data_IF_577279450762
#
_entry.id   IF_577279450762
#
_cell.length_a   1.000
_cell.length_b   1.000
_cell.length_c   1.000
_cell.angle_alpha   90.00
_cell.angle_beta   90.00
_cell.angle_gamma   90.00
#
_symmetry.space_group_name_H-M   'P 1'
#
loop_
_entity.id
_entity.type
_entity.pdbx_description
1 polymer ?
#
# COMPACT_ATOMS: atom_id res chain seq x y z
N UNK A 1 17.82 -18.55 36.52
CA UNK A 1 17.87 -19.35 35.26
C UNK A 1 17.70 -18.83 34.13
N UNK A 2 18.38 -18.22 32.94
CA UNK A 2 18.35 -17.06 32.41
C UNK A 2 17.44 -18.01 30.90
N UNK A 3 16.25 -17.75 30.68
CA UNK A 3 15.18 -18.33 29.58
C UNK A 3 15.84 -17.49 28.39
N UNK A 4 15.97 -18.33 27.39
CA UNK A 4 16.49 -18.04 25.95
C UNK A 4 15.27 -17.23 25.15
N UNK A 5 15.61 -16.38 24.55
CA UNK A 5 14.61 -15.66 23.63
C UNK A 5 13.69 -16.61 22.17
N UNK A 6 12.43 -16.47 22.64
CA UNK A 6 11.64 -17.68 21.54
C UNK A 6 12.16 -17.26 20.46
N UNK A 7 12.44 -18.55 19.75
CA UNK A 7 12.86 -18.74 18.24
C UNK A 7 10.81 -18.57 17.79
N UNK A 8 10.94 -17.39 16.84
CA UNK A 8 9.74 -17.13 15.88
C UNK A 8 9.92 -18.30 14.58
N UNK A 9 9.11 -19.18 15.42
CA UNK A 9 9.07 -20.81 14.37
C UNK A 9 8.68 -19.83 13.12
N UNK A 10 9.53 -19.71 12.27
CA UNK A 10 9.16 -19.68 10.68
C UNK A 10 8.84 -21.17 10.08
N UNK A 11 7.69 -21.62 9.93
CA UNK A 11 7.53 -22.76 9.17
C UNK A 11 8.15 -22.74 7.53
N UNK A 12 9.14 -23.66 7.43
CA UNK A 12 9.66 -24.22 6.48
C UNK A 12 8.50 -24.30 5.30
N UNK A 13 7.88 -23.23 4.55
CA UNK A 13 7.77 -23.53 3.21
C UNK A 13 8.85 -24.16 2.18
N UNK A 14 8.95 -25.25 1.84
CA UNK A 14 9.69 -25.78 1.21
C UNK A 14 9.58 -24.83 -0.71
N UNK A 15 9.77 -24.16 -0.53
CA UNK A 15 9.68 -23.59 -1.84
C UNK A 15 11.16 -22.92 -2.27
N UNK A 16 11.94 -22.30 -3.14
CA UNK A 16 12.89 -21.76 -3.51
C UNK A 16 13.41 -20.13 -2.90
N UNK A 17 13.49 -19.88 -2.18
CA UNK A 17 13.52 -18.98 -1.43
C UNK A 17 14.21 -17.47 -2.04
N UNK A 18 13.35 -16.25 -2.61
CA UNK A 18 13.88 -15.36 -2.81
C UNK A 18 14.42 -15.07 -1.75
N UNK A 19 15.53 -13.92 -2.11
CA UNK A 19 16.31 -12.88 -1.01
C UNK A 19 15.32 -11.88 0.04
N UNK A 20 15.02 -12.18 1.18
CA UNK A 20 14.65 -11.45 1.93
C UNK A 20 15.28 -10.09 2.52
N UNK A 21 14.81 -9.23 1.83
CA UNK A 21 15.64 -7.87 2.14
C UNK A 21 15.12 -7.41 4.15
N UNK A 22 16.18 -7.10 4.87
CA UNK A 22 15.55 -6.51 6.21
C UNK A 22 16.55 -5.28 5.79
N UNK A 23 15.81 -4.29 6.67
CA UNK A 23 16.29 -3.39 6.61
C UNK A 23 16.25 -3.35 8.67
N UNK A 24 17.22 -2.82 9.57
CA UNK A 24 17.68 -2.67 11.12
C UNK A 24 17.40 -1.41 11.30
N UNK A 25 17.74 -1.10 12.77
CA UNK A 25 17.62 0.39 12.83
C UNK A 25 18.74 1.54 12.70
N UNK A 26 19.74 0.59 11.99
CA UNK A 26 20.92 1.54 11.34
C UNK A 26 20.49 2.23 10.04
N UNK A 27 19.10 2.21 9.59
CA UNK A 27 18.79 2.18 8.39
C UNK A 27 17.46 3.64 8.44
N UNK A 28 17.49 3.51 9.50
CA UNK A 28 16.72 4.40 10.14
C UNK A 28 17.03 5.26 11.72
N UNK A 29 18.60 5.37 11.70
CA UNK A 29 19.13 5.74 13.27
C UNK A 29 18.58 7.82 13.00
N UNK A 30 18.22 8.23 12.37
CA UNK A 30 17.72 9.51 12.02
C UNK A 30 16.48 9.42 11.05
N UNK A 31 15.42 10.04 11.17
CA UNK A 31 14.19 10.36 10.65
C UNK A 31 14.48 10.12 9.12
N UNK A 32 15.69 11.37 8.50
CA UNK A 32 16.14 11.49 7.19
C UNK A 32 16.67 10.62 6.60
N UNK A 33 17.31 9.27 7.38
CA UNK A 33 17.75 8.08 7.16
C UNK A 33 16.77 6.90 6.69
N UNK A 34 15.65 7.41 7.37
CA UNK A 34 14.52 6.25 7.45
C UNK A 34 12.99 6.65 6.33
N UNK A 35 13.58 7.99 5.79
CA UNK A 35 12.93 8.74 4.72
C UNK A 35 13.34 8.53 3.31
N UNK A 36 14.99 8.03 3.27
CA UNK A 36 15.25 7.92 2.12
C UNK A 36 14.66 6.13 1.27
N UNK A 37 14.43 5.36 1.72
CA UNK A 37 14.15 4.12 1.33
C UNK A 37 12.45 4.23 1.52
N UNK A 38 11.60 3.47 0.45
CA UNK A 38 10.46 3.64 0.07
C UNK A 38 9.97 1.75 -0.24
N UNK A 39 8.73 1.74 0.40
CA UNK A 39 8.06 0.48 -0.10
C UNK A 39 6.88 0.89 -1.13
N UNK A 40 6.40 -0.17 -1.64
CA UNK A 40 5.73 -0.32 -2.81
C UNK A 40 4.83 -1.55 -2.61
N UNK A 41 3.69 -1.87 -3.11
CA UNK A 41 2.89 -3.07 -3.30
C UNK A 41 1.85 -2.32 -3.76
N UNK A 42 1.49 -3.28 -5.01
CA UNK A 42 0.44 -3.07 -6.22
C UNK A 42 -0.64 -4.08 -6.51
N UNK A 43 -1.89 -3.10 -6.68
CA UNK A 43 -2.49 -4.45 -7.11
C UNK A 43 -3.20 -5.15 -8.48
N UNK A 44 -1.93 -4.63 -9.16
CA UNK A 44 -2.65 -5.19 -11.04
C UNK A 44 -3.61 -4.89 -11.78
N UNK A 45 -4.19 -3.66 -11.49
CA UNK A 45 -5.01 -2.55 -12.11
C UNK A 45 -4.80 -1.28 -12.04
N UNK A 46 -3.64 -1.33 -11.44
CA UNK A 46 -3.14 0.49 -11.41
C UNK A 46 -2.80 0.97 -9.65
N UNK A 47 -3.55 0.41 -9.38
CA UNK A 47 -3.79 0.78 -7.49
C UNK A 47 -2.37 0.46 -6.87
N UNK A 48 -2.50 1.19 -5.75
CA UNK A 48 -0.95 0.98 -5.16
C UNK A 48 -1.20 1.08 -3.86
N UNK A 49 -0.38 1.08 -2.73
CA UNK A 49 0.11 1.60 -1.43
C UNK A 49 1.41 1.44 -1.31
N UNK A 50 1.74 2.58 -0.65
CA UNK A 50 3.73 3.32 -0.79
C UNK A 50 3.75 4.14 0.45
N UNK A 51 4.64 3.80 1.31
CA UNK A 51 5.69 5.17 2.39
C UNK A 51 6.36 4.60 2.36
N UNK A 52 7.35 5.25 3.76
CA UNK A 52 8.80 4.85 3.70
C UNK A 52 8.83 3.90 4.64
N UNK A 53 10.56 3.59 4.66
CA UNK A 53 10.95 2.31 5.66
C UNK A 53 10.43 2.78 7.21
N UNK A 54 10.14 3.85 7.59
CA UNK A 54 9.42 4.42 8.83
C UNK A 54 7.69 4.39 8.91
N UNK A 55 6.94 4.35 8.14
CA UNK A 55 5.68 4.69 7.54
C UNK A 55 5.43 6.05 8.08
N UNK A 56 6.14 7.13 7.86
CA UNK A 56 6.29 8.47 7.51
C UNK A 56 5.87 9.12 5.85
N UNK A 57 5.04 9.50 5.83
CA UNK A 57 4.64 9.80 4.64
C UNK A 57 5.47 11.28 3.89
N UNK A 58 6.22 11.02 3.52
CA UNK A 58 7.54 11.95 2.46
C UNK A 58 6.71 12.84 1.42
N UNK A 59 5.59 12.14 0.57
CA UNK A 59 5.47 12.40 -0.47
C UNK A 59 3.48 12.45 -0.52
N UNK A 60 2.95 13.23 -1.11
CA UNK A 60 1.21 13.36 -0.83
C UNK A 60 1.12 12.89 -2.01
N UNK A 61 1.85 11.45 -2.59
CA UNK A 61 1.68 9.88 -3.35
C UNK A 61 1.59 8.75 -2.28
N UNK A 62 2.40 9.08 -1.34
CA UNK A 62 1.86 7.95 -0.39
C UNK A 62 1.04 7.87 0.47
N UNK A 63 0.40 6.20 0.64
CA UNK A 63 -0.90 5.91 1.36
C UNK A 63 -0.99 4.61 1.59
N UNK A 64 -1.59 4.42 1.98
CA UNK A 64 -2.26 2.66 2.41
C UNK A 64 -3.43 2.40 1.49
N UNK A 65 -3.74 3.07 0.55
CA UNK A 65 -4.93 2.69 -0.53
C UNK A 65 -5.41 3.92 -1.42
N UNK A 66 -4.03 3.46 -2.61
CA UNK A 66 -4.42 4.59 -3.89
C UNK A 66 -5.14 3.73 -4.85
N UNK A 67 -6.63 4.20 -5.09
CA UNK A 67 -7.57 3.18 -5.93
C UNK A 67 -6.98 4.23 -7.43
N UNK A 68 -7.42 2.66 -7.91
CA UNK A 68 -7.60 2.82 -9.49
C UNK A 68 -9.06 3.03 -10.30
N UNK A 69 -9.80 4.29 -10.16
CA UNK A 69 -11.04 4.00 -10.59
C UNK A 69 -11.21 3.17 -11.90
N UNK A 70 -10.47 3.84 -12.57
CA UNK A 70 -10.52 3.68 -14.06
C UNK A 70 -9.47 3.20 -14.53
N UNK A 71 -8.94 1.71 -14.37
CA UNK A 71 -7.87 1.29 -14.58
C UNK A 71 -7.02 1.36 -15.69
N UNK A 72 -5.90 1.74 -16.28
CA UNK A 72 -5.07 2.04 -15.28
C UNK A 72 -4.49 3.63 -14.13
N UNK A 73 -5.47 4.16 -14.66
CA UNK A 73 -5.55 5.54 -14.14
C UNK A 73 -6.78 6.08 -12.89
N UNK A 74 -7.06 7.54 -13.40
CA UNK A 74 -8.00 7.97 -12.24
C UNK A 74 -7.77 7.66 -10.66
N UNK A 75 -6.46 7.64 -10.22
CA UNK A 75 -5.60 7.28 -9.15
C UNK A 75 -6.22 8.04 -8.00
N UNK A 76 -7.17 7.45 -6.71
CA UNK A 76 -7.29 8.56 -5.68
C UNK A 76 -6.83 7.89 -4.34
N UNK A 77 -6.37 9.13 -3.99
CA UNK A 77 -5.93 8.54 -2.26
C UNK A 77 -7.54 8.82 -1.44
N UNK A 78 -7.78 7.57 -0.96
CA UNK A 78 -8.68 7.18 0.51
C UNK A 78 -8.07 6.90 1.59
N UNK A 79 -7.33 5.91 1.63
CA UNK A 79 -6.77 5.92 3.22
C UNK A 79 -5.18 6.50 3.00
N UNK A 80 -4.46 7.63 4.03
CA UNK A 80 -3.13 8.26 3.59
C UNK A 80 -2.11 6.90 4.75
N UNK A 81 -2.95 7.21 6.01
CA UNK A 81 -2.93 5.95 6.98
C UNK A 81 -3.42 5.14 8.00
N UNK A 82 -2.68 4.20 8.97
CA UNK A 82 -3.46 4.11 10.25
C UNK A 82 -2.23 4.34 11.06
N UNK A 83 -2.60 5.57 11.99
CA UNK A 83 -2.03 5.89 13.05
C UNK A 83 -2.42 5.03 14.16
N UNK A 84 -1.33 3.99 14.45
CA UNK A 84 -1.45 3.09 15.83
C UNK A 84 -0.88 3.61 16.86
N UNK A 85 -1.73 3.57 18.47
CA UNK A 85 -1.29 3.78 19.92
C UNK A 85 -1.54 2.51 20.55
N UNK A 86 -0.88 2.24 21.51
CA UNK A 86 -0.84 1.05 22.15
C UNK A 86 -0.75 1.49 23.85
N UNK A 87 -1.80 1.00 24.78
CA UNK A 87 -1.88 1.33 25.74
C UNK A 87 -1.96 0.22 26.71
N UNK A 88 -0.98 0.14 27.93
CA UNK A 88 -1.41 -1.48 28.47
C UNK A 88 -1.00 -0.64 29.89
N UNK A 89 -1.93 -1.00 30.89
CA UNK A 89 -2.27 -0.21 31.86
C UNK A 89 -1.76 1.30 31.69
N UNK A 90 -0.94 2.00 32.92
CA UNK A 90 -0.29 3.53 32.53
C UNK A 90 0.21 3.79 31.86
N UNK A 91 0.79 2.83 30.74
CA UNK A 91 1.67 3.16 29.50
C UNK A 91 1.37 3.17 28.34
N UNK A 92 1.42 4.26 27.45
CA UNK A 92 1.30 4.48 26.21
C UNK A 92 2.53 4.25 25.35
N UNK A 93 2.37 3.56 24.51
CA UNK A 93 2.89 3.96 23.29
C UNK A 93 3.10 4.53 22.09
N UNK A 94 3.27 5.44 21.47
CA UNK A 94 2.79 6.01 20.04
C UNK A 94 3.76 5.58 19.32
N UNK A 95 2.99 4.61 17.95
CA UNK A 95 3.87 4.12 16.70
C UNK A 95 3.28 5.00 15.70
N UNK A 96 2.78 5.72 15.62
CA UNK A 96 2.61 6.83 14.21
C UNK A 96 3.69 7.54 14.37
N UNK A 97 4.49 7.88 13.14
CA UNK A 97 5.66 8.65 12.24
C UNK A 97 5.04 9.23 11.65
N UNK A 98 4.87 10.99 12.15
CA UNK A 98 4.42 12.05 11.02
C UNK A 98 5.18 13.22 11.54
N UNK A 99 5.43 14.11 10.08
CA UNK A 99 6.00 15.50 10.26
C UNK A 99 5.02 16.12 10.15
N UNK A 100 5.05 17.05 10.49
CA UNK A 100 3.60 18.39 10.51
C UNK A 100 4.19 20.03 10.26
N UNK A 101 3.71 20.55 9.93
CA UNK A 101 3.85 22.36 9.48
C UNK A 101 4.25 23.15 10.69
N UNK A 102 3.38 22.24 11.86
CA UNK A 102 3.79 23.17 13.01
C UNK A 102 5.48 22.93 14.05
N UNK A 103 5.82 21.96 13.52
CA UNK A 103 7.35 21.68 13.63
C UNK A 103 7.00 20.43 14.72
N UNK A 104 6.04 20.29 14.90
CA UNK A 104 5.67 18.64 15.48
C UNK A 104 5.97 17.56 15.00
N UNK A 105 6.69 16.55 15.32
CA UNK A 105 6.97 15.15 14.91
C UNK A 105 6.57 13.95 15.91
N UNK A 106 5.99 13.17 15.49
CA UNK A 106 5.31 11.74 15.88
C UNK A 106 6.65 10.77 15.18
N UNK A 107 7.28 10.09 16.49
CA UNK A 107 8.89 9.56 16.43
C UNK A 107 8.08 7.82 16.52
N UNK A 108 7.39 6.81 16.41
CA UNK A 108 6.77 6.54 16.61
C UNK A 108 7.71 5.21 16.15
N UNK A 109 8.44 5.38 15.17
CA UNK A 109 9.43 4.73 14.62
C UNK A 109 10.66 4.15 15.80
N UNK A 110 10.60 5.05 16.23
CA UNK A 110 11.74 4.33 17.47
C UNK A 110 11.72 2.95 18.15
N UNK A 111 10.40 2.65 18.35
CA UNK A 111 9.63 0.95 18.36
C UNK A 111 10.42 0.59 17.64
N UNK A 112 10.33 1.08 16.16
CA UNK A 112 10.33 0.02 15.08
C UNK A 112 11.95 -0.84 14.88
N UNK A 113 12.15 -2.29 15.29
CA UNK A 113 13.53 -2.87 15.23
C UNK A 113 13.78 -3.42 13.68
N UNK A 114 12.89 -3.89 12.86
CA UNK A 114 13.28 -4.39 11.38
C UNK A 114 11.85 -4.09 10.52
N UNK A 115 12.25 -4.16 9.52
CA UNK A 115 11.37 -3.92 8.22
C UNK A 115 11.90 -5.29 7.41
N UNK A 116 10.82 -5.97 6.85
CA UNK A 116 11.22 -7.13 6.12
C UNK A 116 10.07 -6.55 4.59
N UNK A 117 10.91 -6.50 3.53
CA UNK A 117 10.13 -6.03 2.12
C UNK A 117 9.65 -6.94 1.58
N UNK A 118 9.77 -7.97 0.84
CA UNK A 118 9.65 -9.16 0.33
C UNK A 118 8.98 -10.43 1.54
N UNK A 119 7.86 -10.68 0.74
CA UNK A 119 7.44 -10.48 -0.52
C UNK A 119 6.09 -9.41 -0.12
N UNK A 120 5.79 -9.01 1.13
CA UNK A 120 5.58 -8.01 1.55
C UNK A 120 5.59 -7.08 2.92
N UNK A 121 5.80 -5.81 2.59
CA UNK A 121 6.27 -4.98 3.66
C UNK A 121 6.18 -5.41 5.20
N UNK A 122 6.99 -5.93 5.63
CA UNK A 122 6.45 -6.66 7.31
C UNK A 122 7.06 -5.55 8.40
N UNK A 123 6.36 -4.77 9.11
CA UNK A 123 7.08 -4.00 10.13
C UNK A 123 6.87 -4.64 11.30
N UNK A 124 8.33 -4.61 12.34
CA UNK A 124 7.84 -5.52 13.74
C UNK A 124 8.60 -4.14 14.48
N UNK A 125 7.91 -3.97 15.13
CA UNK A 125 8.02 -3.10 16.39
C UNK A 125 8.15 -4.36 17.71
N UNK A 126 9.22 -3.24 18.52
CA UNK A 126 9.04 -4.15 20.05
C UNK A 126 8.90 -2.50 21.16
N UNK A 127 8.56 -2.89 22.11
CA UNK A 127 8.10 -2.22 23.14
C UNK A 127 8.26 -2.05 24.23
N UNK A 128 8.54 -2.23 25.34
CA UNK A 128 8.14 -3.50 27.05
C UNK A 128 8.50 -4.44 26.56
N UNK A 129 7.44 -5.39 27.20
CA UNK A 129 7.47 -7.10 26.70
C UNK A 129 6.57 -7.17 26.05
N UNK A 130 6.21 -5.98 24.67
CA UNK A 130 5.20 -6.19 23.69
C UNK A 130 5.97 -6.55 22.28
N UNK A 131 5.51 -7.03 21.73
CA UNK A 131 5.80 -7.02 19.87
C UNK A 131 4.69 -7.37 18.96
N UNK A 132 4.82 -6.24 18.06
CA UNK A 132 3.64 -6.09 17.08
C UNK A 132 4.39 -6.22 15.53
N UNK A 133 3.71 -7.27 14.78
CA UNK A 133 3.88 -6.71 13.66
C UNK A 133 3.05 -6.42 12.64
N UNK A 134 2.82 -5.90 11.60
CA UNK A 134 2.40 -5.09 10.55
C UNK A 134 3.06 -5.44 9.21
N UNK A 135 1.79 -5.93 8.54
CA UNK A 135 2.20 -6.61 6.97
C UNK A 135 0.60 -5.66 6.71
N UNK A 136 1.51 -5.26 5.08
CA UNK A 136 0.68 -4.61 4.31
C UNK A 136 0.93 -5.65 2.98
N UNK A 137 -0.01 -5.53 2.62
CA UNK A 137 -0.85 -6.10 1.06
C UNK A 137 -1.87 -5.40 0.55
N UNK A 138 -1.65 -5.92 -0.93
CA UNK A 138 -2.60 -5.96 -2.08
C UNK A 138 -3.60 -7.06 -2.57
N UNK A 139 -4.57 -7.00 -2.59
CA UNK A 139 -5.60 -8.14 -3.05
C UNK A 139 -5.79 -7.66 -4.50
N UNK A 140 -4.77 -8.67 -5.64
CA UNK A 140 -4.85 -8.58 -7.04
C UNK A 140 -6.36 -8.43 -7.56
N UNK A 141 -6.38 -7.27 -8.50
CA UNK A 141 -7.27 -7.17 -9.32
C UNK A 141 -8.53 -6.28 -8.63
N UNK A 142 -8.54 -5.98 -7.26
CA UNK A 142 -9.27 -5.30 -6.42
C UNK A 142 -8.53 -3.86 -6.23
N UNK A 143 -9.12 -2.71 -5.62
CA UNK A 143 -9.02 -1.51 -4.90
C UNK A 143 -9.24 -1.57 -3.67
N UNK A 144 -8.12 -3.28 -2.83
CA UNK A 144 -8.18 -3.29 -1.53
C UNK A 144 -7.00 -3.97 -0.87
N UNK A 145 -6.99 -3.10 -0.01
CA UNK A 145 -5.43 -2.77 0.92
C UNK A 145 -5.95 -3.31 2.24
N UNK A 146 -5.32 -4.95 2.38
CA UNK A 146 -4.97 -5.81 3.57
C UNK A 146 -3.62 -5.21 4.94
N UNK A 147 -4.08 -4.99 5.86
CA UNK A 147 -3.36 -4.28 6.88
C UNK A 147 -3.51 -5.12 7.92
N UNK A 148 -2.27 -6.57 8.10
CA UNK A 148 -2.51 -7.49 8.90
C UNK A 148 -1.73 -7.48 10.47
N UNK A 149 -2.14 -7.50 11.19
CA UNK A 149 -1.73 -7.39 12.77
C UNK A 149 -1.22 -8.49 13.40
N UNK A 150 -0.42 -8.90 14.00
CA UNK A 150 0.09 -9.63 14.84
C UNK A 150 0.64 -9.41 15.96
N UNK A 151 0.22 -9.61 16.82
CA UNK A 151 0.68 -8.87 18.32
C UNK A 151 0.74 -10.11 19.71
N UNK A 152 1.94 -10.18 19.84
CA UNK A 152 2.25 -10.63 21.27
C UNK A 152 1.98 -10.02 22.47
N UNK A 153 0.99 -9.83 22.99
CA UNK A 153 0.90 -8.90 24.07
C UNK A 153 1.34 -8.89 25.36
N UNK A 154 2.10 -8.10 26.52
CA UNK A 154 2.84 -8.62 27.52
C UNK A 154 1.81 -8.98 28.87
N UNK A 155 2.56 -8.59 29.83
CA UNK A 155 2.08 -9.11 31.35
C UNK A 155 0.93 -8.20 31.58
N UNK A 156 0.37 -7.09 30.95
CA UNK A 156 -1.09 -6.46 30.99
C UNK A 156 -1.76 -6.44 30.21
N UNK A 157 -3.17 -6.14 30.51
CA UNK A 157 -4.25 -6.19 29.10
C UNK A 157 -4.04 -5.10 28.54
N UNK A 158 -3.82 -4.95 27.19
CA UNK A 158 -3.85 -3.86 26.70
C UNK A 158 -4.82 -3.45 25.57
N UNK A 159 -4.65 -2.09 25.09
CA UNK A 159 -5.67 -1.55 23.96
C UNK A 159 -4.97 -0.78 22.93
N UNK A 160 -5.07 -1.46 21.28
CA UNK A 160 -4.53 -1.00 20.17
C UNK A 160 -5.51 0.18 19.76
N UNK A 161 -5.38 1.19 19.47
CA UNK A 161 -5.93 1.98 19.00
C UNK A 161 -5.23 2.67 17.72
N UNK A 162 -6.40 1.91 16.77
CA UNK A 162 -5.92 2.58 15.07
C UNK A 162 -6.70 3.88 14.81
N UNK A 163 -6.00 4.87 14.17
CA UNK A 163 -6.65 5.77 13.91
C UNK A 163 -6.07 5.88 12.27
N UNK A 164 -7.66 5.83 11.35
CA UNK A 164 -7.27 6.32 9.71
C UNK A 164 -7.43 7.81 9.57
N UNK A 165 -5.97 8.29 9.22
CA UNK A 165 -6.01 9.67 8.37
C UNK A 165 -6.43 9.09 6.78
N UNK A 166 -8.04 9.70 6.18
CA UNK A 166 -8.43 8.90 5.26
C UNK A 166 -8.68 10.23 4.18
N UNK A 167 -8.51 10.14 2.89
CA UNK A 167 -9.27 11.34 1.67
C UNK A 167 -10.07 11.28 0.94
N UNK A 168 -10.61 11.17 -0.21
CA UNK A 168 -10.98 11.59 -1.47
C UNK A 168 -10.64 12.26 -2.57
N UNK A 169 -9.45 12.25 -2.72
CA UNK A 169 -8.97 12.91 -3.84
C UNK A 169 -7.83 12.85 -5.00
N UNK A 170 -7.67 13.04 -5.94
CA UNK A 170 -7.10 12.48 -7.00
C UNK A 170 -5.06 12.50 -6.33
N UNK A 171 -4.30 11.44 -6.64
CA UNK A 171 -2.97 11.70 -6.17
C UNK A 171 -1.94 12.53 -6.30
N UNK A 172 -2.10 13.23 -7.41
CA UNK A 172 -1.27 14.37 -7.60
C UNK A 172 -2.37 15.69 -7.00
N UNK A 173 -2.87 15.97 -5.87
CA UNK A 173 -3.76 16.74 -5.58
C UNK A 173 -3.03 17.02 -3.93
N UNK A 174 -3.44 17.80 -3.55
CA UNK A 174 -3.39 18.28 -1.85
C UNK A 174 -4.75 18.42 -1.38
N UNK A 175 -5.38 18.00 -0.10
CA UNK A 175 -6.83 18.71 0.56
C UNK A 175 -6.22 19.72 1.51
N UNK A 176 -7.17 20.76 1.78
CA UNK A 176 -7.19 21.37 2.88
C UNK A 176 -8.44 21.17 3.76
N UNK A 177 -8.87 21.27 5.22
CA UNK A 177 -9.92 21.06 5.42
C UNK A 177 -10.82 22.44 5.19
N UNK A 178 -12.04 21.62 5.29
CA UNK A 178 -13.31 22.77 4.76
C UNK A 178 -13.04 22.61 3.18
N UNK A 179 -12.41 21.80 2.16
CA UNK A 179 -12.40 21.49 0.69
C UNK A 179 -13.21 20.44 0.35
N UNK A 180 -13.47 19.29 1.81
CA UNK A 180 -14.02 18.14 1.43
C UNK A 180 -15.10 17.67 2.81
N UNK A 181 -16.30 17.44 2.28
CA UNK A 181 -17.25 16.92 3.61
C UNK A 181 -17.16 15.42 3.51
N UNK A 182 -16.82 14.61 4.72
CA UNK A 182 -17.13 13.29 4.87
C UNK A 182 -18.40 12.81 5.33
N UNK A 183 -19.38 11.99 4.70
CA UNK A 183 -20.13 11.44 5.67
C UNK A 183 -20.17 10.10 5.97
N UNK A 184 -20.47 9.54 6.95
CA UNK A 184 -20.13 8.60 8.06
C UNK A 184 -20.79 7.46 8.01
N UNK A 185 -20.99 6.46 7.41
CA UNK A 185 -22.14 5.10 7.71
C UNK A 185 -21.67 3.88 8.30
N UNK A 186 -22.38 3.83 9.60
CA UNK A 186 -21.49 2.07 10.11
C UNK A 186 -22.39 1.02 9.40
N UNK A 187 -21.06 0.12 9.34
CA UNK A 187 -21.42 -0.80 8.55
C UNK A 187 -20.91 -2.31 9.68
N UNK A 188 -21.40 -3.97 9.84
CA UNK A 188 -20.74 -4.57 10.31
C UNK A 188 -19.14 -4.18 10.36
N UNK A 189 -18.55 -4.64 11.52
CA UNK A 189 -17.09 -4.20 11.88
C UNK A 189 -16.53 -3.33 11.56
N UNK A 190 -16.78 -2.31 11.43
CA UNK A 190 -16.39 -0.87 10.55
C UNK A 190 -17.28 0.05 9.88
N UNK A 191 -16.99 0.83 9.22
CA UNK A 191 -17.50 2.29 8.76
C UNK A 191 -17.00 2.12 6.95
N UNK A 192 -17.94 2.66 6.67
CA UNK A 192 -18.48 3.29 5.25
C UNK A 192 -18.22 4.90 5.30
N UNK A 193 -17.36 5.80 4.32
CA UNK A 193 -16.83 7.04 4.52
C UNK A 193 -17.19 7.23 2.85
N UNK A 194 -17.93 8.31 2.73
CA UNK A 194 -18.35 8.65 1.69
C UNK A 194 -17.49 10.40 1.63
N UNK A 195 -16.83 10.65 0.71
CA UNK A 195 -16.17 11.88 0.26
C UNK A 195 -16.57 12.57 -0.64
N UNK A 196 -16.19 12.28 -1.94
CA UNK A 196 -16.99 12.94 -3.23
C UNK A 196 -17.36 12.43 -4.35
N UNK A 197 -19.18 12.71 -4.24
CA UNK A 197 -20.38 11.83 -4.53
C UNK A 197 -20.16 10.35 -6.10
N UNK A 198 -18.76 11.33 -7.21
CA UNK A 198 -18.41 10.56 -8.22
C UNK A 198 -17.65 9.48 -7.80
N UNK A 199 -16.92 9.26 -6.49
CA UNK A 199 -16.32 7.92 -6.36
C UNK A 199 -17.19 7.11 -5.55
N UNK A 200 -16.79 6.06 -5.69
CA UNK A 200 -17.34 4.74 -4.44
C UNK A 200 -16.73 5.39 -2.97
N UNK A 201 -17.98 5.00 -2.04
CA UNK A 201 -17.07 4.85 -0.88
C UNK A 201 -16.02 4.43 -0.35
N UNK A 202 -15.17 4.67 0.37
CA UNK A 202 -14.24 3.93 1.16
C UNK A 202 -14.92 3.12 2.48
N UNK A 203 -14.70 1.51 2.48
CA UNK A 203 -15.01 0.82 3.75
C UNK A 203 -14.01 0.78 4.36
N UNK A 204 -13.96 1.10 5.52
CA UNK A 204 -13.09 0.20 6.27
C UNK A 204 -13.65 -0.51 7.60
N UNK A 205 -12.80 -1.75 7.59
CA UNK A 205 -13.25 -2.74 8.41
C UNK A 205 -12.57 -3.51 9.07
N UNK A 206 -12.84 -3.55 10.56
CA UNK A 206 -11.45 -4.86 11.25
C UNK A 206 -12.26 -5.77 11.76
N UNK A 207 -11.09 -7.17 11.84
CA UNK A 207 -12.10 -8.26 12.02
C UNK A 207 -12.13 -8.40 13.54
N UNK A 208 -11.26 -7.69 14.21
CA UNK A 208 -11.27 -8.12 16.07
C UNK A 208 -11.24 -6.97 16.30
N UNK A 209 -12.19 -5.85 16.08
CA UNK A 209 -11.75 -4.42 16.84
C UNK A 209 -13.63 -3.90 16.40
N UNK A 210 -13.49 -2.70 17.54
CA UNK A 210 -14.88 -1.94 17.50
C UNK A 210 -14.46 -1.06 16.93
N UNK A 211 -15.44 -0.38 16.11
CA UNK A 211 -15.48 1.25 15.45
C UNK A 211 -15.35 2.09 16.67
N UNK A 212 -15.15 3.61 16.46
CA UNK A 212 -15.14 4.43 17.35
C UNK A 212 -15.27 5.25 16.56
N UNK A 213 -16.80 6.21 16.43
CA UNK A 213 -16.56 7.02 15.47
C UNK A 213 -16.50 8.72 16.44
N UNK A 214 -15.57 9.41 15.54
CA UNK A 214 -15.38 10.71 15.87
C UNK A 214 -15.82 11.61 14.50
N UNK A 215 -14.96 12.25 14.29
CA UNK A 215 -14.94 13.64 13.23
C UNK A 215 -13.56 14.90 13.40
N UNK A 216 -12.52 14.17 13.55
CA UNK A 216 -11.49 15.41 13.78
C UNK A 216 -10.83 15.34 11.93
N UNK A 217 -9.72 16.59 12.11
CA UNK A 217 -9.03 16.47 11.12
C UNK A 217 -7.38 16.37 11.87
N UNK A 218 -6.53 15.79 11.19
CA UNK A 218 -5.08 15.88 11.56
C UNK A 218 -4.47 16.78 10.17
N UNK A 219 -4.62 18.30 10.71
CA UNK A 219 -3.82 18.82 9.80
C UNK A 219 -2.23 19.51 9.32
N UNK A 220 -2.00 19.89 8.58
CA UNK A 220 -0.72 20.15 8.30
C UNK A 220 0.70 19.15 8.11
N UNK A 221 0.20 18.27 7.96
CA UNK A 221 0.80 17.10 7.50
C UNK A 221 2.05 17.41 6.27
N UNK A 222 2.91 17.09 6.85
CA UNK A 222 3.81 17.58 5.89
C UNK A 222 5.07 16.34 5.50
N UNK A 223 5.18 16.70 3.62
CA UNK A 223 5.42 16.23 2.61
C UNK A 223 7.12 16.56 2.42
N UNK A 224 8.12 16.28 3.30
CA UNK A 224 9.73 16.39 2.64
C UNK A 224 9.98 16.50 1.24
N UNK A 225 10.07 15.20 0.64
CA UNK A 225 10.22 14.86 -0.33
C UNK A 225 9.55 15.88 -1.47
N UNK A 226 8.27 16.41 -1.40
CA UNK A 226 7.89 17.15 -1.76
C UNK A 226 7.99 18.77 -2.02
N UNK A 227 8.20 19.61 -0.36
CA UNK A 227 9.36 20.03 -0.32
C UNK A 227 10.36 20.45 -1.48
N UNK A 228 11.19 19.67 -1.19
CA UNK A 228 12.77 19.35 -1.76
C UNK A 228 12.15 19.59 -3.73
N UNK A 229 11.22 19.40 -3.75
CA UNK A 229 10.52 19.28 -5.40
C UNK A 229 10.23 20.50 -5.89
N UNK A 230 9.73 21.60 -4.85
CA UNK A 230 9.29 22.85 -4.89
C UNK A 230 7.61 22.46 -4.93
N UNK A 231 7.15 21.51 -4.44
CA UNK A 231 5.28 21.16 -4.91
C UNK A 231 5.10 21.49 -3.90
N UNK A 232 3.28 20.83 -4.06
CA UNK A 232 2.36 21.02 -2.56
C UNK A 232 3.24 20.55 -1.44
N UNK A 233 3.70 20.68 0.07
CA UNK A 233 4.20 20.21 0.39
C UNK A 233 3.26 19.94 2.19
N UNK A 234 1.94 19.77 1.39
CA UNK A 234 1.15 20.14 3.18
C UNK A 234 -0.08 19.57 2.79
N UNK A 235 -1.12 18.89 3.28
CA UNK A 235 -1.75 18.43 3.41
C UNK A 235 -2.65 18.05 4.94
N UNK A 236 -3.85 18.47 4.89
CA UNK A 236 -4.93 17.97 6.09
C UNK A 236 -5.64 16.31 5.60
N UNK A 237 -5.57 15.39 6.83
CA UNK A 237 -6.42 14.42 6.25
C UNK A 237 -7.76 14.42 7.52
N UNK A 238 -8.70 14.11 7.03
CA UNK A 238 -9.95 13.64 7.89
C UNK A 238 -9.66 12.15 8.78
N UNK A 239 -10.30 12.36 10.39
CA UNK A 239 -9.87 11.49 11.20
C UNK A 239 -11.44 10.91 11.51
N UNK A 240 -12.42 9.71 10.60
CA UNK A 240 -12.92 9.60 11.08
C UNK A 240 -13.47 8.73 12.65
N UNK A 241 -12.65 8.35 12.84
CA UNK A 241 -13.00 7.56 14.08
C UNK A 241 -11.47 6.95 14.78
N UNK A 242 -11.55 5.99 15.71
CA UNK A 242 -10.71 5.00 15.82
C UNK A 242 -11.33 3.35 15.63
N UNK A 243 -10.46 2.49 15.52
CA UNK A 243 -10.74 0.93 15.72
C UNK A 243 -9.70 1.00 17.65
N UNK A 244 -10.63 0.19 18.40
CA UNK A 244 -9.97 -0.07 19.40
C UNK A 244 -9.92 -1.63 19.87
N UNK A 245 -9.24 -2.06 19.36
CA UNK A 245 -8.92 -3.57 19.50
C UNK A 245 -8.30 -4.10 20.94
N UNK A 246 -8.86 -5.17 21.69
CA UNK A 246 -8.66 -5.68 23.29
C UNK A 246 -7.71 -6.53 23.01
N UNK A 247 -6.85 -6.50 23.78
CA UNK A 247 -5.54 -7.34 23.95
C UNK A 247 -5.09 -7.96 25.22
N UNK A 248 -5.57 -9.72 25.47
CA UNK A 248 -5.94 -10.33 26.95
C UNK A 248 -3.93 -10.08 27.47
N UNK A 249 -3.86 -10.41 28.24
CA UNK A 249 -2.54 -10.44 29.02
C UNK A 249 -1.80 -11.76 28.33
N UNK A 250 -0.57 -11.41 28.13
CA UNK A 250 0.48 -13.02 27.74
C UNK A 250 -0.07 -13.46 26.38
N UNK A 251 -0.97 -12.62 25.94
CA UNK A 251 -1.65 -13.30 24.36
C UNK A 251 -1.61 -13.02 23.20
N UNK A 252 -1.61 -13.88 22.18
CA UNK A 252 -1.15 -13.52 20.98
C UNK A 252 -2.30 -13.51 20.14
N UNK A 253 -2.43 -12.14 19.20
CA UNK A 253 -3.68 -12.14 18.45
C UNK A 253 -3.11 -11.75 17.36
N UNK A 254 -4.09 -12.71 16.14
CA UNK A 254 -3.78 -11.94 14.71
C UNK A 254 -5.23 -11.06 14.16
N UNK A 255 -5.45 -10.53 13.14
CA UNK A 255 -6.64 -9.46 12.86
C UNK A 255 -5.72 -8.61 12.12
N UNK A 256 -6.70 -7.84 10.97
CA UNK A 256 -6.77 -7.07 10.17
C UNK A 256 -7.51 -6.12 10.06
N UNK A 257 -6.75 -5.12 9.52
CA UNK A 257 -7.56 -3.97 8.84
C UNK A 257 -7.88 -4.09 7.49
N UNK A 258 -8.62 -3.68 6.57
CA UNK A 258 -9.27 -3.99 5.58
C UNK A 258 -9.61 -2.72 5.19
N UNK A 259 -9.16 -2.40 4.02
CA UNK A 259 -9.26 -0.52 3.46
C UNK A 259 -9.81 -1.60 2.04
N UNK A 260 -10.91 -0.59 1.26
CA UNK A 260 -11.48 -0.87 0.40
C UNK A 260 -12.75 -0.14 -0.50
N UNK A 261 -12.89 0.29 -1.41
CA UNK A 261 -13.72 0.62 -2.56
C UNK A 261 -14.47 -0.49 -3.02
N UNK A 262 -14.47 -1.53 -2.95
CA UNK A 262 -15.21 -2.51 -3.64
C UNK A 262 -16.71 -2.69 -2.74
N UNK A 263 -17.71 -3.35 -3.23
CA UNK A 263 -18.90 -3.42 -2.56
C UNK A 263 -19.24 -3.93 -1.57
N UNK A 264 -18.20 -5.31 -1.57
CA UNK A 264 -18.22 -6.85 -0.69
C UNK A 264 -17.07 -6.69 0.53
N UNK A 265 -16.91 -5.58 1.00
CA UNK A 265 -15.31 -5.76 1.69
C UNK A 265 -15.49 -5.54 3.22
N UNK A 266 -15.47 -7.05 3.91
CA UNK A 266 -15.89 -7.08 5.31
C UNK A 266 -14.70 -8.06 5.59
N UNK A 267 -13.44 -7.63 6.55
CA UNK A 267 -12.67 -8.33 7.43
C UNK A 267 -12.81 -9.61 7.44
N UNK A 268 -13.69 -9.94 8.00
CA UNK A 268 -14.58 -11.26 8.69
C UNK A 268 -14.43 -12.29 7.61
N UNK A 269 -14.97 -11.96 6.67
CA UNK A 269 -15.84 -12.48 5.16
C UNK A 269 -14.90 -13.13 4.15
N UNK A 270 -13.88 -12.27 4.09
CA UNK A 270 -12.51 -12.07 3.32
C UNK A 270 -11.32 -13.16 3.94
N UNK A 271 -11.57 -13.69 4.85
CA UNK A 271 -10.39 -14.41 5.13
C UNK A 271 -8.93 -13.58 4.94
N UNK A 272 -8.39 -12.56 5.71
CA UNK A 272 -7.30 -11.91 5.28
C UNK A 272 -5.66 -13.02 5.97
N UNK A 273 -5.89 -14.04 6.28
CA UNK A 273 -4.61 -14.79 6.02
C UNK A 273 -4.75 -15.93 4.87
N UNK A 274 -6.36 -16.11 4.67
CA UNK A 274 -6.21 -16.37 3.14
C UNK A 274 -5.86 -16.05 2.06
N UNK A 275 -6.17 -14.69 2.35
CA UNK A 275 -5.84 -13.52 1.15
C UNK A 275 -4.52 -13.34 1.22
N UNK A 276 -3.80 -13.93 2.45
CA UNK A 276 -2.13 -13.44 2.08
C UNK A 276 -1.41 -14.72 1.54
N UNK A 277 -1.60 -16.03 2.04
CA UNK A 277 -1.35 -16.46 1.35
C UNK A 277 -1.69 -16.75 -0.04
N UNK A 278 -3.47 -16.88 -0.47
CA UNK A 278 -3.63 -16.45 -1.84
C UNK A 278 -2.43 -16.00 -2.70
N UNK A 279 -2.11 -14.47 -2.42
CA UNK A 279 -0.88 -13.55 -3.05
C UNK A 279 -0.08 -13.76 -3.09
N UNK A 280 1.22 -14.86 -1.58
CA UNK A 280 1.97 -15.06 -2.09
C UNK A 280 2.25 -16.93 -2.79
N UNK A 281 0.98 -17.33 -2.82
CA UNK A 281 0.82 -18.17 -3.99
C UNK A 281 0.78 -17.72 -5.28
N UNK A 282 0.32 -16.77 -5.86
CA UNK A 282 0.40 -16.20 -6.77
C UNK A 282 1.46 -15.41 -7.60
N UNK A 283 2.44 -15.07 -6.73
CA UNK A 283 3.37 -14.28 -6.34
C UNK A 283 4.71 -15.77 -6.92
N UNK A 284 4.40 -16.77 -6.32
CA UNK A 284 5.09 -17.62 -6.46
C UNK A 284 5.25 -18.48 -7.59
N UNK A 285 3.73 -18.69 -8.42
CA UNK A 285 3.51 -19.14 -9.61
C UNK A 285 4.07 -18.13 -10.82
N UNK A 286 4.56 -16.83 -10.43
CA UNK A 286 5.02 -16.26 -11.50
C UNK A 286 6.54 -16.56 -11.76
N UNK A 287 6.83 -16.59 -10.68
CA UNK A 287 8.80 -17.14 -10.27
C UNK A 287 8.67 -18.80 -10.89
N UNK A 288 8.14 -19.27 -10.87
CA UNK A 288 7.83 -21.12 -11.07
C UNK A 288 7.52 -20.80 -12.74
N UNK A 289 7.02 -19.75 -13.17
CA UNK A 289 6.75 -19.71 -14.48
C UNK A 289 7.95 -19.37 -15.64
N UNK A 290 8.73 -17.99 -14.69
CA UNK A 290 9.90 -17.47 -15.44
C UNK A 290 10.86 -18.64 -15.75
N UNK A 291 10.97 -19.33 -14.26
CA UNK A 291 11.56 -20.75 -14.45
C UNK A 291 13.06 -19.66 -13.87
N UNK A 292 13.68 -19.01 -13.11
CA UNK A 292 14.69 -18.40 -12.74
C UNK A 292 15.18 -19.26 -11.67
N UNK A 293 16.32 -19.53 -11.26
CA UNK A 293 17.15 -20.11 -10.07
C UNK A 293 17.99 -19.35 -9.42
N UNK A 294 18.37 -18.02 -10.16
CA UNK A 294 19.21 -16.90 -9.24
C UNK A 294 17.67 -16.14 -7.98
N UNK A 295 18.16 -16.22 -6.81
CA UNK A 295 17.19 -15.19 -5.94
C UNK A 295 17.04 -13.93 -6.67
N UNK A 296 18.34 -12.96 -6.93
CA UNK A 296 17.78 -11.91 -7.67
C UNK A 296 16.82 -11.87 -8.86
N UNK A 297 17.30 -12.92 -9.58
CA UNK A 297 16.18 -13.20 -10.87
C UNK A 297 14.86 -13.23 -10.67
N UNK A 298 14.42 -14.12 -9.36
CA UNK A 298 13.26 -14.34 -8.60
C UNK A 298 12.72 -13.02 -8.33
N UNK A 299 13.49 -12.19 -7.40
CA UNK A 299 12.64 -10.85 -7.10
C UNK A 299 12.54 -9.95 -7.90
N UNK A 300 13.12 -9.93 -9.05
CA UNK A 300 13.37 -8.91 -10.12
C UNK A 300 11.90 -9.59 -11.38
N UNK A 301 11.28 -10.86 -11.40
CA UNK A 301 10.01 -11.43 -11.50
C UNK A 301 9.23 -10.65 -10.84
N UNK A 302 9.19 -10.46 -9.47
CA UNK A 302 8.16 -10.38 -8.71
C UNK A 302 7.64 -8.97 -8.79
N UNK A 303 9.02 -8.35 -8.77
CA UNK A 303 9.44 -6.91 -9.08
C UNK A 303 8.91 -6.16 -10.50
N UNK A 304 9.03 -6.93 -11.37
CA UNK A 304 8.23 -6.76 -13.39
C UNK A 304 6.52 -6.50 -13.11
N UNK A 305 5.84 -7.92 -12.22
CA UNK A 305 4.52 -7.90 -11.88
C UNK A 305 3.91 -6.80 -11.41
N UNK A 306 4.58 -5.88 -11.01
CA UNK A 306 4.02 -4.70 -10.23
C UNK A 306 3.09 -3.31 -11.56
N UNK A 307 4.40 -3.51 -12.88
CA UNK A 307 4.33 -2.72 -13.72
C UNK A 307 3.07 -3.29 -14.62
N UNK A 308 3.14 -4.80 -14.74
CA UNK A 308 1.72 -5.22 -15.57
C UNK A 308 0.57 -5.05 -15.05
N UNK A 309 -0.45 -4.49 -15.46
CA UNK A 309 -1.86 -3.70 -15.09
C UNK A 309 -2.62 -4.24 -15.89
N UNK A 310 -3.66 -4.36 -15.71
CA UNK A 310 -5.44 -4.45 -16.55
C UNK A 310 -6.02 -2.98 -17.03
N UNK A 311 -6.18 -2.84 -18.33
CA UNK A 311 -6.74 -1.97 -18.48
C UNK A 311 -8.16 -2.08 -19.09
N UNK A 312 -8.63 -1.02 -18.33
CA UNK A 312 -10.04 -1.47 -18.10
C UNK A 312 -10.91 -0.98 -19.91
N UNK A 313 -10.37 -0.24 -20.46
CA UNK A 313 -11.05 0.68 -21.66
C UNK A 313 -10.97 -0.79 -22.67
N UNK A 314 -9.61 -1.56 -22.60
CA UNK A 314 -9.54 -2.72 -23.81
C UNK A 314 -9.57 -3.96 -23.38
N UNK A 315 -10.16 -4.27 -22.32
CA UNK A 315 -10.16 -5.20 -21.29
C UNK A 315 -8.87 -6.36 -21.61
N UNK A 316 -7.44 -5.61 -22.01
CA UNK A 316 -6.27 -6.22 -22.03
C UNK A 316 -4.87 -5.92 -20.79
N UNK A 317 -4.15 -6.34 -21.00
CA UNK A 317 -3.06 -5.68 -20.33
C UNK A 317 -2.10 -4.52 -20.74
N UNK A 318 -1.71 -3.97 -19.78
CA UNK A 318 -0.75 -2.83 -20.49
C UNK A 318 0.98 -2.63 -19.20
N UNK A 319 1.35 -2.05 -19.52
CA UNK A 319 2.63 -1.41 -18.82
C UNK A 319 2.32 0.10 -17.86
N UNK A 320 2.27 0.18 -16.99
CA UNK A 320 2.82 1.67 -16.15
C UNK A 320 3.98 1.82 -16.25
N UNK A 321 4.22 2.96 -16.77
CA UNK A 321 5.55 3.65 -17.04
C UNK A 321 6.66 4.02 -15.61
N UNK A 322 5.62 4.25 -14.57
CA UNK A 322 6.22 4.52 -13.22
C UNK A 322 5.27 4.80 -12.33
N UNK A 323 5.57 4.08 -11.11
CA UNK A 323 4.68 4.81 -9.73
C UNK A 323 5.51 5.71 -9.08
N UNK A 324 4.96 6.74 -8.56
CA UNK A 324 3.52 6.54 -8.32
C UNK A 324 2.89 8.08 -9.63
N UNK A 325 4.36 8.33 -10.39
CA UNK A 325 3.19 9.61 -11.23
C UNK A 325 3.00 9.35 -12.42
N UNK A 326 3.43 8.03 -13.09
CA UNK A 326 2.95 8.04 -14.79
C UNK A 326 1.56 6.61 -14.95
N UNK A 327 0.74 6.82 -15.49
CA UNK A 327 0.04 5.62 -16.49
C UNK A 327 1.23 5.16 -17.35
N UNK A 328 0.35 4.40 -17.98
CA UNK A 328 0.84 3.71 -19.47
C UNK A 328 1.17 4.59 -20.40
N UNK A 329 2.40 4.56 -20.66
CA UNK A 329 3.25 5.63 -22.15
C UNK A 329 3.81 4.92 -22.96
N UNK A 330 3.28 4.88 -24.44
CA UNK A 330 3.51 4.12 -25.03
C UNK A 330 4.97 3.29 -25.16
N UNK A 331 6.19 4.66 -25.28
CA UNK A 331 7.56 4.33 -25.53
C UNK A 331 8.13 3.49 -24.30
N UNK A 332 7.88 3.70 -23.36
CA UNK A 332 8.04 3.28 -21.95
C UNK A 332 7.62 1.62 -22.10
N UNK A 333 6.33 1.46 -22.53
CA UNK A 333 6.04 0.35 -22.52
C UNK A 333 6.89 -0.18 -23.09
N UNK A 334 7.01 -0.29 -24.48
CA UNK A 334 7.74 -0.96 -26.10
C UNK A 334 9.03 -1.26 -25.26
N UNK A 335 9.59 -0.01 -24.82
CA UNK A 335 11.38 -0.11 -24.37
C UNK A 335 11.53 -0.93 -23.21
N UNK A 336 10.28 -1.27 -22.35
CA UNK A 336 10.43 -2.28 -21.25
C UNK A 336 9.05 -3.71 -21.51
N UNK A 337 8.87 -3.74 -22.50
CA UNK A 337 7.87 -4.89 -22.72
C UNK A 337 9.06 -6.24 -22.59
N UNK A 338 10.08 -5.99 -23.73
CA UNK A 338 10.85 -7.47 -23.24
C UNK A 338 11.20 -7.94 -22.15
N UNK A 339 11.86 -6.72 -21.26
CA UNK A 339 12.69 -7.04 -19.67
C UNK A 339 11.34 -7.72 -18.84
N UNK A 340 10.06 -7.02 -18.68
CA UNK A 340 9.41 -7.07 -18.09
C UNK A 340 8.06 -8.35 -18.38
N UNK A 341 8.41 -9.00 -19.62
CA UNK A 341 7.28 -10.07 -20.33
C UNK A 341 7.73 -11.27 -20.39
N UNK A 342 8.35 -11.01 -22.00
CA UNK A 342 9.06 -11.95 -22.41
C UNK A 342 10.32 -12.91 -21.62
N UNK A 343 11.07 -12.00 -20.81
CA UNK A 343 12.02 -12.71 -20.16
C UNK A 343 11.58 -13.49 -18.89
N UNK A 344 10.13 -13.25 -18.12
CA UNK A 344 9.47 -13.33 -17.24
C UNK A 344 8.43 -14.49 -17.97
N UNK A 345 8.90 -14.91 -18.77
CA UNK A 345 7.71 -16.04 -19.72
C UNK A 345 6.21 -15.43 -20.08
N UNK A 346 5.93 -14.26 -20.11
CA UNK A 346 4.63 -13.44 -19.77
C UNK A 346 3.91 -13.45 -21.57
N UNK A 347 4.39 -14.28 -22.08
CA UNK A 347 4.17 -13.36 -23.74
C UNK A 347 2.83 -13.51 -23.95
N UNK A 348 1.19 -13.95 -23.03
CA UNK A 348 0.36 -13.59 -23.41
C UNK A 348 0.07 -12.28 -23.09
N UNK A 349 0.69 -11.74 -21.93
CA UNK A 349 0.53 -10.29 -21.67
C UNK A 349 1.21 -9.48 -22.44
N UNK A 350 2.49 -10.04 -23.25
CA UNK A 350 2.86 -9.07 -23.79
C UNK A 350 2.48 -9.28 -25.16
N UNK A 351 1.56 -10.34 -25.65
CA UNK A 351 0.86 -9.95 -27.27
C UNK A 351 -0.38 -9.15 -26.99
N UNK A 352 -0.94 -8.95 -25.76
CA UNK A 352 -1.94 -8.08 -25.28
C UNK A 352 -1.72 -6.71 -25.35
N UNK A 353 -0.37 -6.32 -25.41
CA UNK A 353 0.05 -5.37 -24.74
C UNK A 353 0.24 -4.88 -26.22
N UNK A 354 0.76 -5.46 -27.36
CA UNK A 354 1.04 -5.43 -28.74
C UNK A 354 0.29 -4.99 -29.15
N UNK A 355 -0.57 -5.90 -29.15
CA UNK A 355 -2.19 -5.58 -29.70
C UNK A 355 -2.98 -4.71 -29.76
N UNK A 356 -2.82 -3.85 -28.32
CA UNK A 356 -3.74 -2.92 -28.08
C UNK A 356 -2.71 -1.66 -28.43
N UNK A 357 -1.65 -1.41 -28.66
CA UNK A 357 -0.62 -0.36 -28.84
C UNK A 357 -0.82 -0.16 -30.59
N UNK A 358 -0.89 -1.76 -31.39
CA UNK A 358 -1.68 -1.37 -33.00
C UNK A 358 -2.72 -1.75 -33.72
N UNK A 359 -4.11 -1.64 -32.14
CA UNK A 359 -5.16 -1.23 -32.85
C UNK A 359 -5.18 -0.09 -32.74
N UNK A 360 -5.03 0.73 -31.95
CA UNK A 360 -4.61 2.23 -31.72
C UNK A 360 -3.37 2.86 -33.23
N UNK A 361 -2.72 2.16 -33.55
CA UNK A 361 -1.90 2.85 -34.40
C UNK A 361 -2.44 4.37 -35.80
N UNK A 362 -2.47 5.01 -35.50
CA UNK A 362 -2.59 5.97 -37.03
C UNK A 362 -1.20 6.37 -37.75
N UNK A 363 -2.10 6.09 -39.03
CA UNK A 363 -0.90 6.89 -39.91
C UNK A 363 0.71 6.01 -39.71
N UNK A 364 0.58 4.78 -39.46
CA UNK A 364 1.80 4.41 -38.89
C UNK A 364 2.31 4.65 -37.12
N UNK A 365 2.03 6.15 -37.17
CA UNK A 365 2.49 6.31 -35.66
C UNK A 365 1.60 5.69 -34.39
N UNK A 366 2.60 5.08 -33.48
CA UNK A 366 1.77 4.50 -32.09
C UNK A 366 1.39 5.58 -30.96
N UNK A 367 0.17 5.39 -29.98
CA UNK A 367 0.08 6.34 -29.04
C UNK A 367 0.88 6.59 -28.42
N UNK A 368 1.40 7.73 -27.62
CA UNK A 368 2.30 7.90 -27.09
C UNK A 368 1.76 7.88 -25.45
N UNK A 369 0.68 8.14 -25.25
CA UNK A 369 -0.06 7.76 -24.07
C UNK A 369 -1.47 7.84 -24.13
N UNK A 370 -2.29 6.90 -23.06
CA UNK A 370 -3.46 6.57 -22.92
C UNK A 370 -4.10 7.20 -21.51
N UNK A 371 -4.38 8.85 -21.87
CA UNK A 371 -4.66 9.86 -20.37
C UNK A 371 -6.29 9.45 -20.11
N UNK A 372 -6.71 9.61 -18.49
CA UNK A 372 -8.06 9.09 -18.48
C UNK A 372 -8.98 10.35 -18.66
N UNK A 373 -10.08 9.84 -19.07
CA UNK A 373 -10.98 10.42 -19.30
C UNK A 373 -11.13 11.86 -21.15
N UNK A 374 -9.87 10.50 -21.83
CA UNK A 374 -9.30 11.42 -22.71
C UNK A 374 -10.35 10.31 -24.18
N UNK A 375 -11.37 10.70 -24.67
CA UNK A 375 -11.67 9.73 -25.85
C UNK A 375 -10.88 9.15 -26.44
N UNK A 376 -9.48 10.09 -27.16
CA UNK A 376 -8.56 9.53 -27.71
C UNK A 376 -7.33 9.57 -27.40
N UNK A 377 -6.64 8.56 -27.42
CA UNK A 377 -4.99 8.36 -27.39
C UNK A 377 -4.57 9.76 -27.80
N UNK A 378 -3.32 9.98 -27.15
CA UNK A 378 -2.44 11.03 -27.31
C UNK A 378 -1.13 10.73 -28.72
N UNK A 379 -0.88 11.61 -29.64
CA UNK A 379 -0.02 10.76 -31.03
C UNK A 379 1.10 12.24 -31.31
N UNK A 380 1.82 12.40 -30.05
CA UNK A 380 2.85 13.40 -30.08
C UNK A 380 4.22 13.25 -30.04
N UNK A 381 4.32 12.16 -30.74
CA UNK A 381 5.30 11.90 -30.73
C UNK A 381 6.19 10.32 -31.60
N UNK A 382 7.44 10.02 -31.85
CA UNK A 382 7.23 8.65 -33.08
C UNK A 382 8.17 7.88 -32.11
N UNK A 383 8.48 7.57 -30.76
CA UNK A 383 9.40 7.05 -29.63
C UNK A 383 9.16 5.89 -29.79
N UNK A 384 7.43 5.62 -29.80
CA UNK A 384 7.18 4.50 -29.49
C UNK A 384 6.74 3.66 -30.86
N UNK A 385 7.22 4.21 -32.12
CA UNK A 385 6.86 3.18 -33.40
C UNK A 385 8.63 2.42 -33.28
#
# INVERSE_FOLDING_TARGET
>A
MRQSPVNVICTRATGRKGRVFYFGKNDWRTMELGLQKEWLVTNGIGGYASSTLINLNSRKYHGLLVAAHKPPGRRVLHLAKLDERFRAGPCTFNLAANDNRSGFKETGFIHLQQVQVEPFPTFTYSFGDITLAKTVFMVHGQNTTVILYRVYNGTMPAVLSLAPLVNSRGHHYVTRRGELEFKLKKIPDGVSIEGREELPPLLLTCSAGTFLPGGSWYEGMAYAAEKERGEHDQEDHYVPGRFEVPLEAGAAKTFAVIASTEACCRAAELGPLDLLEKERFRLQELVERAGCKDSLACDLVRAADAFIVQRRSTGKKTIIAGYPWFADWGRDAMISLPGLTLVTRRFQEAREILLTFAEHSRRGILPNAFFDGAKNPVYNTVDAS
#
